data_IF_226992775931
#
_entry.id   IF_226992775931
#
_cell.length_a   1.000
_cell.length_b   1.000
_cell.length_c   1.000
_cell.angle_alpha   90.00
_cell.angle_beta   90.00
_cell.angle_gamma   90.00
#
_symmetry.space_group_name_H-M   'P 1'
#
loop_
_entity.id
_entity.type
_entity.pdbx_description
1 polymer ?
#
# COMPACT_ATOMS: atom_id res chain seq x y z
N UNK A 1 27.99 -47.36 42.16
CA UNK A 1 27.92 -46.37 42.04
C UNK A 1 28.28 -45.63 40.57
N UNK A 2 26.87 -44.62 39.58
CA UNK A 2 27.29 -44.26 38.55
C UNK A 2 26.52 -43.59 38.39
N UNK A 3 25.60 -42.95 39.46
CA UNK A 3 24.48 -41.42 39.58
C UNK A 3 25.02 -40.53 39.41
N UNK A 4 26.53 -40.28 39.40
CA UNK A 4 27.48 -38.84 39.17
C UNK A 4 27.92 -38.24 38.08
N UNK A 5 28.17 -39.61 37.05
CA UNK A 5 28.33 -39.04 35.53
C UNK A 5 27.36 -38.40 35.14
N UNK A 6 25.95 -38.57 34.77
CA UNK A 6 24.97 -38.64 34.40
C UNK A 6 24.65 -37.38 34.18
N UNK A 7 24.90 -36.72 35.12
CA UNK A 7 23.85 -35.05 35.68
C UNK A 7 24.27 -34.25 34.72
N UNK A 8 26.00 -33.89 34.45
CA UNK A 8 26.38 -32.62 33.51
C UNK A 8 25.87 -33.19 32.25
N UNK A 9 26.02 -34.34 31.26
CA UNK A 9 25.47 -34.80 30.46
C UNK A 9 23.60 -34.12 30.24
N UNK A 10 22.81 -34.50 30.90
CA UNK A 10 21.65 -34.10 31.19
C UNK A 10 21.24 -32.30 31.12
N UNK A 11 22.20 -31.79 31.58
CA UNK A 11 22.38 -30.08 31.75
C UNK A 11 22.50 -29.69 30.18
N UNK A 12 24.00 -30.11 29.98
CA UNK A 12 23.80 -29.88 28.36
C UNK A 12 22.84 -29.99 27.26
N UNK A 13 22.21 -31.39 27.54
CA UNK A 13 21.06 -32.03 27.07
C UNK A 13 19.79 -30.70 26.72
N UNK A 14 19.46 -30.58 28.12
CA UNK A 14 18.79 -29.56 28.55
C UNK A 14 18.76 -27.91 28.12
N UNK A 15 19.94 -27.46 28.12
CA UNK A 15 20.42 -26.35 27.05
C UNK A 15 20.41 -26.45 26.14
N UNK A 16 20.59 -27.63 25.31
CA UNK A 16 21.07 -27.93 23.76
C UNK A 16 19.45 -27.76 23.27
N UNK A 17 18.27 -28.55 24.40
CA UNK A 17 17.05 -28.41 23.99
C UNK A 17 16.47 -26.64 23.95
N UNK A 18 16.89 -26.56 24.78
CA UNK A 18 16.44 -24.94 25.33
C UNK A 18 16.76 -23.59 23.87
N UNK A 19 18.15 -23.99 23.10
CA UNK A 19 18.62 -23.41 22.10
C UNK A 19 17.72 -23.76 21.42
N UNK A 20 17.44 -25.24 21.05
CA UNK A 20 16.95 -25.15 19.86
C UNK A 20 14.90 -24.54 19.94
N UNK A 21 14.72 -24.85 21.24
CA UNK A 21 13.07 -24.51 21.16
C UNK A 21 13.17 -22.97 20.85
N UNK A 22 14.27 -22.41 21.44
CA UNK A 22 14.07 -20.56 21.72
C UNK A 22 14.61 -20.16 19.83
N UNK A 23 15.34 -20.73 19.59
CA UNK A 23 15.92 -20.65 18.04
C UNK A 23 14.83 -21.01 17.09
N UNK A 24 13.77 -22.20 17.37
CA UNK A 24 12.17 -22.30 16.59
C UNK A 24 11.15 -21.38 16.83
N UNK A 25 11.30 -20.82 18.07
CA UNK A 25 10.16 -19.96 18.74
C UNK A 25 10.50 -18.31 18.07
N UNK A 26 12.01 -18.30 18.04
CA UNK A 26 11.70 -17.18 17.07
C UNK A 26 11.57 -17.27 15.82
N UNK A 27 12.33 -18.03 14.76
CA UNK A 27 11.76 -17.95 13.66
C UNK A 27 9.88 -18.17 13.22
N UNK A 28 9.30 -19.03 14.25
CA UNK A 28 8.15 -18.93 14.22
C UNK A 28 7.39 -17.15 14.32
N UNK A 29 8.66 -16.49 15.13
CA UNK A 29 7.56 -15.44 16.02
C UNK A 29 7.98 -14.24 14.29
N UNK A 30 9.11 -14.62 13.82
CA UNK A 30 9.17 -13.87 12.18
C UNK A 30 8.46 -14.02 11.81
N UNK A 31 8.33 -15.50 10.98
CA UNK A 31 7.30 -15.97 10.38
C UNK A 31 5.66 -15.37 10.89
N UNK A 32 5.53 -15.18 11.75
CA UNK A 32 4.13 -14.59 12.51
C UNK A 32 4.22 -12.88 11.63
N UNK A 33 5.21 -12.66 12.19
CA UNK A 33 4.93 -10.75 11.97
C UNK A 33 5.25 -10.78 10.65
N UNK A 34 5.71 -11.66 9.71
CA UNK A 34 5.42 -11.48 8.31
C UNK A 34 4.38 -11.33 7.60
N UNK A 35 3.21 -12.75 7.97
CA UNK A 35 2.14 -12.73 7.82
C UNK A 35 1.14 -11.54 8.32
N UNK A 36 1.42 -11.36 9.22
CA UNK A 36 0.62 -10.35 9.78
C UNK A 36 0.85 -9.10 8.95
N UNK A 37 1.84 -9.01 8.84
CA UNK A 37 2.40 -7.41 8.15
C UNK A 37 1.66 -7.60 6.38
N UNK A 38 1.88 -8.54 6.01
CA UNK A 38 0.76 -8.67 4.79
C UNK A 38 -0.57 -8.79 4.49
N UNK A 39 -0.79 -9.60 5.88
CA UNK A 39 -2.60 -9.47 5.73
C UNK A 39 -3.00 -7.70 6.10
N UNK A 40 -2.28 -6.78 7.10
CA UNK A 40 -2.51 -5.61 7.73
C UNK A 40 -2.64 -4.67 6.13
N UNK A 41 -1.52 -4.96 5.82
CA UNK A 41 -1.61 -4.41 4.32
C UNK A 41 -2.68 -5.16 3.21
N UNK A 42 -2.67 -5.68 3.12
CA UNK A 42 -3.95 -6.48 1.89
C UNK A 42 -5.65 -6.12 2.41
N UNK A 43 -5.52 -6.21 3.57
CA UNK A 43 -6.73 -5.12 4.32
C UNK A 43 -6.50 -3.61 4.15
N UNK A 44 -6.05 -3.42 4.13
CA UNK A 44 -5.62 -1.67 3.86
C UNK A 44 -6.04 -1.39 2.32
N UNK A 45 -5.52 -1.76 2.25
CA UNK A 45 -5.60 -1.86 0.15
C UNK A 45 -7.10 -2.32 -0.17
N UNK A 46 -7.22 -3.15 0.33
CA UNK A 46 -9.01 -3.32 0.61
C UNK A 46 -9.51 -2.52 0.33
N UNK A 47 -9.89 -1.90 2.03
CA UNK A 47 -10.35 -0.87 2.54
C UNK A 47 -9.92 0.31 1.78
N UNK A 48 -8.88 1.12 1.51
CA UNK A 48 -8.49 2.22 0.61
C UNK A 48 -9.58 2.12 -0.72
N UNK A 49 -9.40 0.98 -1.58
CA UNK A 49 -10.03 0.63 -2.74
C UNK A 49 -11.76 0.78 -2.62
N UNK A 50 -12.24 0.25 -1.35
CA UNK A 50 -13.68 0.35 -1.02
C UNK A 50 -14.21 1.54 -0.96
N UNK A 51 -13.40 2.45 -0.23
CA UNK A 51 -13.39 3.95 0.13
C UNK A 51 -12.79 5.03 -1.30
N UNK A 52 -13.33 4.13 -2.71
CA UNK A 52 -13.25 5.51 -3.78
C UNK A 52 -11.06 5.72 -3.79
N UNK A 53 -10.22 5.39 -2.72
CA UNK A 53 -9.78 6.06 -3.15
C UNK A 53 -8.12 5.23 -4.27
N UNK A 54 -8.55 5.21 -5.71
CA UNK A 54 -7.71 5.21 -6.52
C UNK A 54 -6.41 5.17 -6.70
N UNK A 55 -5.96 6.38 -6.00
CA UNK A 55 -4.33 6.81 -5.98
C UNK A 55 -3.71 5.62 -4.89
N UNK A 56 -3.02 5.56 -5.37
CA UNK A 56 -1.40 3.90 -5.38
C UNK A 56 -0.53 4.47 -4.28
N UNK A 57 -0.28 5.94 -4.17
CA UNK A 57 0.10 6.99 -3.79
C UNK A 57 -0.18 6.85 -2.15
N UNK A 58 -1.42 6.65 -1.98
CA UNK A 58 -1.78 6.71 -0.81
C UNK A 58 -0.65 5.76 0.38
N UNK A 59 -0.91 4.74 0.20
CA UNK A 59 -0.24 3.58 0.95
C UNK A 59 1.19 3.56 1.42
N UNK A 60 1.33 4.63 0.27
CA UNK A 60 3.04 4.92 0.96
C UNK A 60 3.04 5.94 2.07
N UNK A 61 2.38 6.68 2.03
CA UNK A 61 2.41 7.32 3.29
C UNK A 61 1.66 6.84 4.56
N UNK A 62 0.70 5.72 4.59
CA UNK A 62 0.52 4.69 5.63
C UNK A 62 1.49 4.53 6.35
N UNK A 63 1.35 4.59 7.70
CA UNK A 63 2.07 3.68 8.73
C UNK A 63 1.65 2.52 9.10
N UNK A 64 1.97 1.61 8.38
CA UNK A 64 1.43 0.22 8.16
C UNK A 64 1.78 -0.53 9.53
N UNK A 65 2.84 0.10 10.42
CA UNK A 65 4.08 -0.50 11.75
C UNK A 65 2.75 -0.21 13.03
N UNK A 66 2.27 0.85 12.64
CA UNK A 66 0.98 1.14 13.46
C UNK A 66 -0.49 1.08 13.84
N UNK A 67 -0.64 0.22 12.47
CA UNK A 67 -2.13 -0.27 12.06
C UNK A 67 -2.40 -1.83 12.48
N UNK A 68 -3.33 -2.27 13.09
CA UNK A 68 -3.63 -3.23 14.23
C UNK A 68 -4.61 -3.72 13.54
N UNK A 69 -4.57 -5.13 13.28
CA UNK A 69 -5.99 -5.77 13.09
C UNK A 69 -6.23 -6.75 14.02
N UNK A 70 -7.33 -6.26 14.90
CA UNK A 70 -8.36 -6.63 15.17
C UNK A 70 -8.99 -7.89 15.47
N UNK A 71 -9.67 -8.42 16.45
CA UNK A 71 -10.28 -10.04 16.27
C UNK A 71 -11.44 -9.89 15.89
N UNK A 72 -11.76 -8.89 15.06
CA UNK A 72 -13.69 -8.84 14.59
C UNK A 72 -12.80 -8.67 12.80
N UNK A 73 -11.40 -8.64 12.90
CA UNK A 73 -11.06 -8.36 11.03
C UNK A 73 -10.99 -6.95 10.89
N UNK A 74 -11.23 -5.78 11.71
CA UNK A 74 -11.37 -4.63 11.73
C UNK A 74 -9.37 -3.95 11.51
N UNK A 75 -9.63 -2.53 11.34
CA UNK A 75 -8.45 -1.83 11.27
C UNK A 75 -8.00 -0.98 11.83
N UNK A 76 -7.40 -1.09 13.13
CA UNK A 76 -7.26 -0.22 14.02
C UNK A 76 -6.26 1.01 13.78
N UNK A 77 -6.39 2.54 13.76
CA UNK A 77 -5.41 3.45 13.57
C UNK A 77 -5.40 3.65 12.23
N UNK A 78 -5.79 2.60 11.17
CA UNK A 78 -5.71 3.00 9.62
C UNK A 78 -7.15 4.20 9.17
N UNK A 79 -8.19 4.35 10.11
CA UNK A 79 -9.21 5.45 9.56
C UNK A 79 -8.38 6.79 10.36
N UNK A 80 -7.69 7.09 11.49
CA UNK A 80 -7.18 8.07 11.90
C UNK A 80 -6.13 8.53 10.81
N UNK A 81 -5.60 8.04 10.50
CA UNK A 81 -4.20 8.09 9.68
C UNK A 81 -4.88 8.21 8.19
N UNK A 82 -6.02 8.16 7.68
CA UNK A 82 -6.39 8.24 6.56
C UNK A 82 -7.22 10.21 6.65
N UNK A 83 -7.90 10.35 7.96
CA UNK A 83 -8.38 11.38 7.56
C UNK A 83 -7.26 12.45 7.99
N UNK A 84 -6.04 12.14 9.19
CA UNK A 84 -5.08 13.10 9.04
C UNK A 84 -4.49 13.57 7.65
N UNK A 85 -4.43 12.64 6.86
CA UNK A 85 -3.82 12.50 5.29
C UNK A 85 -4.54 13.29 4.56
N UNK A 86 -5.88 13.00 4.78
CA UNK A 86 -6.80 14.18 3.80
C UNK A 86 -7.02 15.43 4.26
N UNK A 87 -6.89 15.62 5.55
CA UNK A 87 -6.49 17.23 5.90
C UNK A 87 -4.82 17.74 5.26
N UNK A 88 -3.77 16.74 5.44
CA UNK A 88 -2.53 17.52 5.42
C UNK A 88 -2.25 17.67 3.28
N UNK A 89 -2.80 16.19 2.98
CA UNK A 89 -2.52 15.82 1.33
C UNK A 89 -3.96 15.53 0.83
N UNK A 90 -5.07 16.63 0.61
CA UNK A 90 -6.13 16.44 0.12
C UNK A 90 -5.67 15.92 -1.68
N UNK A 91 -4.76 16.69 -2.42
CA UNK A 91 -4.96 15.99 -3.42
C UNK A 91 -4.33 14.66 -4.16
N UNK A 92 -4.17 14.05 -2.85
CA UNK A 92 -4.14 12.84 -3.14
C UNK A 92 -5.48 11.92 -3.03
N UNK A 93 -6.25 12.75 -2.32
CA UNK A 93 -8.25 11.60 -2.93
C UNK A 93 -8.90 12.78 -4.34
N UNK A 94 -8.24 13.12 -4.88
CA UNK A 94 -8.85 13.74 -6.12
C UNK A 94 -9.65 15.01 -5.56
N UNK A 95 -9.11 15.71 -4.52
CA UNK A 95 -9.76 16.94 -4.50
C UNK A 95 -8.53 17.97 -5.08
N UNK A 96 -8.47 18.47 -6.16
CA UNK A 96 -7.98 19.22 -6.76
C UNK A 96 -8.24 20.06 -6.71
N UNK A 97 -7.91 21.32 -5.72
CA UNK A 97 -8.29 22.15 -5.40
C UNK A 97 -8.20 22.82 -6.96
N UNK A 98 -9.37 23.62 -7.17
CA UNK A 98 -9.38 24.61 -8.24
C UNK A 98 -8.93 25.66 -8.39
N UNK A 99 -7.20 25.52 -8.81
CA UNK A 99 -6.22 27.34 -8.48
C UNK A 99 -7.01 27.59 -9.92
N UNK A 100 -8.37 28.32 -9.19
CA UNK A 100 -8.53 29.47 -10.51
C UNK A 100 -7.44 30.33 -10.10
N UNK A 101 -6.82 30.14 -10.85
CA UNK A 101 -5.31 31.20 -11.20
C UNK A 101 -6.53 31.44 -12.86
N UNK A 102 -7.03 32.73 -11.77
CA UNK A 102 -7.47 34.00 -13.49
C UNK A 102 -6.42 34.82 -13.56
N UNK A 103 -5.09 33.93 -14.08
CA UNK A 103 -3.76 34.42 -14.70
C UNK A 103 -4.07 33.77 -16.28
N UNK A 104 -4.59 35.00 -17.26
CA UNK A 104 -4.44 34.97 -18.40
C UNK A 104 -4.76 33.88 -19.30
N UNK A 105 -5.91 33.30 -19.29
CA UNK A 105 -6.44 32.21 -20.83
C UNK A 105 -7.35 33.51 -21.83
N UNK A 106 -6.16 34.64 -22.18
CA UNK A 106 -6.59 35.20 -22.98
C UNK A 106 -6.47 34.69 -24.38
N UNK A 107 -7.17 34.27 -25.45
CA UNK A 107 -7.06 33.63 -26.74
C UNK A 107 -6.28 32.44 -26.75
N UNK A 108 -7.07 31.61 -26.00
CA UNK A 108 -7.08 30.47 -27.40
C UNK A 108 -7.46 30.34 -28.67
N UNK A 109 -6.69 30.64 -29.98
CA UNK A 109 -7.94 30.71 -30.82
C UNK A 109 -8.70 29.37 -30.89
N UNK A 110 -9.79 29.27 -31.41
CA UNK A 110 -10.62 28.06 -31.55
C UNK A 110 -9.44 27.56 -32.51
N UNK A 111 -9.63 26.14 -31.88
CA UNK A 111 -8.76 25.00 -32.75
C UNK A 111 -9.16 24.88 -34.49
N UNK A 112 -8.47 25.05 -35.39
CA UNK A 112 -9.11 25.54 -36.68
C UNK A 112 -9.42 23.71 -36.88
N UNK A 113 -10.11 23.58 -37.66
CA UNK A 113 -10.40 22.24 -38.80
C UNK A 113 -9.38 21.52 -38.61
N UNK A 114 -9.67 20.01 -38.09
CA UNK A 114 -8.71 18.98 -38.85
C UNK A 114 -8.24 18.99 -39.92
N UNK A 115 -6.77 18.28 -39.95
CA UNK A 115 -6.39 18.55 -41.52
C UNK A 115 -7.44 17.22 -41.78
N UNK A 116 -7.60 17.88 -43.44
CA UNK A 116 -8.50 16.73 -44.41
C UNK A 116 -7.60 15.59 -44.39
N UNK A 117 -7.76 14.33 -43.81
CA UNK A 117 -7.32 12.65 -44.23
C UNK A 117 -7.02 12.77 -45.67
N UNK A 118 -5.93 11.88 -46.23
CA UNK A 118 -5.59 11.75 -47.58
C UNK A 118 -6.27 11.13 -48.37
N UNK A 119 -7.23 10.36 -47.50
CA UNK A 119 -8.45 9.72 -47.67
C UNK A 119 -9.44 10.97 -48.83
N UNK A 120 -9.25 12.39 -48.09
CA UNK A 120 -10.66 13.05 -48.29
C UNK A 120 -10.14 14.05 -49.50
N UNK A 121 -8.33 14.19 -49.44
CA UNK A 121 -7.96 14.93 -50.60
C UNK A 121 -8.11 13.70 -51.69
N UNK A 122 -8.18 12.87 -51.82
CA UNK A 122 -8.39 11.99 -52.96
C UNK A 122 -9.89 11.63 -53.68
N UNK A 123 -10.86 11.69 -52.69
CA UNK A 123 -12.24 11.66 -53.02
C UNK A 123 -12.10 13.13 -53.90
N UNK A 124 -11.90 14.25 -53.46
CA UNK A 124 -12.07 15.79 -54.20
C UNK A 124 -11.27 15.88 -55.60
N UNK A 125 -10.41 15.52 -55.61
CA UNK A 125 -9.64 15.21 -56.88
C UNK A 125 -10.16 14.35 -58.46
N UNK A 126 -10.99 12.95 -57.61
CA UNK A 126 -11.98 12.56 -58.52
C UNK A 126 -13.38 12.63 -58.99
N UNK A 127 -13.83 13.94 -57.99
CA UNK A 127 -15.02 15.30 -58.45
C UNK A 127 -14.98 16.10 -59.07
N UNK A 128 -13.97 16.75 -59.46
CA UNK A 128 -13.46 17.70 -60.17
C UNK A 128 -13.04 17.34 -62.13
#
# INVERSE_FOLDING_TARGET
>A
MTEQQDRPNDIEAMQSALQKANAEAQKHREQRNTYRGLATRLMAEKTLSEAGLTNSKVAKYLDFSQVTVTDTGELEGLTEQLEALKVDLPELFGVTKRVSGGGDAADKPPVSARPKSSAEIIAQQMNS
#
